data_IF_234044722710
#
_entry.id   IF_234044722710
#
_cell.length_a   1.000
_cell.length_b   1.000
_cell.length_c   1.000
_cell.angle_alpha   90.00
_cell.angle_beta   90.00
_cell.angle_gamma   90.00
#
_symmetry.space_group_name_H-M   'P 1'
#
loop_
_entity.id
_entity.type
_entity.pdbx_description
1 polymer ?
#
# COMPACT_ATOMS: atom_id res chain seq x y z
N UNK A 1 -10.77 0.73 18.49
CA UNK A 1 -9.39 1.49 17.70
C UNK A 1 -9.85 2.00 16.25
N UNK A 2 -9.49 3.03 16.02
CA UNK A 2 -9.40 3.78 14.96
C UNK A 2 -8.61 3.15 14.16
N UNK A 3 -9.83 2.90 12.61
CA UNK A 3 -9.50 2.10 11.23
C UNK A 3 -8.02 2.67 10.62
N UNK A 4 -7.62 4.06 11.60
CA UNK A 4 -5.93 4.61 10.66
C UNK A 4 -4.96 3.91 11.85
N UNK A 5 -5.37 3.40 12.73
CA UNK A 5 -4.49 2.87 14.00
C UNK A 5 -4.27 1.34 13.40
N UNK A 6 -5.11 0.64 12.97
CA UNK A 6 -4.90 -0.72 12.51
C UNK A 6 -4.43 -0.66 11.24
N UNK A 7 -4.70 -0.19 10.25
CA UNK A 7 -3.90 0.15 8.82
C UNK A 7 -2.02 0.42 9.40
N UNK A 8 -1.76 0.90 10.34
CA UNK A 8 -0.43 1.43 10.91
C UNK A 8 0.22 0.20 11.45
N UNK A 9 -0.31 -1.11 11.76
CA UNK A 9 0.13 -2.45 12.51
C UNK A 9 -0.38 -3.06 10.73
N UNK A 10 -0.62 -3.17 9.85
CA UNK A 10 -1.07 -4.05 8.65
C UNK A 10 0.30 -4.75 8.37
N UNK A 11 0.27 -5.70 8.08
CA UNK A 11 1.67 -6.68 7.13
C UNK A 11 1.78 -6.05 6.16
N UNK A 12 3.02 -5.90 6.53
CA UNK A 12 3.86 -4.93 4.94
C UNK A 12 4.27 -5.83 4.11
N UNK A 13 4.33 -6.07 3.01
CA UNK A 13 4.32 -6.85 1.79
C UNK A 13 5.19 -5.83 0.88
N UNK A 14 5.95 -6.78 0.11
CA UNK A 14 7.07 -6.09 -1.35
C UNK A 14 7.11 -7.27 -2.07
N UNK A 15 6.79 -6.80 -3.13
CA UNK A 15 7.10 -8.25 -4.57
C UNK A 15 8.56 -7.65 -4.75
N UNK A 16 9.30 -9.06 -5.63
CA UNK A 16 10.58 -8.70 -5.70
C UNK A 16 11.56 -7.47 -6.49
N UNK A 17 10.69 -7.41 -7.47
CA UNK A 17 10.43 -6.42 -8.25
C UNK A 17 10.99 -4.68 -7.40
N UNK A 18 9.91 -4.87 -6.20
CA UNK A 18 10.62 -3.24 -5.80
C UNK A 18 11.53 -3.52 -4.49
N UNK A 19 11.30 -4.77 -3.90
CA UNK A 19 12.51 -4.81 -2.99
C UNK A 19 13.81 -4.99 -4.02
N UNK A 20 13.99 -5.30 -5.05
CA UNK A 20 15.23 -5.10 -5.80
C UNK A 20 15.41 -3.61 -6.72
N UNK A 21 14.65 -2.85 -6.67
CA UNK A 21 14.75 -2.16 -7.89
C UNK A 21 14.66 -0.56 -7.09
N UNK A 22 13.43 -0.42 -6.15
CA UNK A 22 13.61 0.76 -5.37
C UNK A 22 14.32 1.06 -4.03
N UNK A 23 15.32 1.83 -3.89
CA UNK A 23 15.76 1.81 -2.11
C UNK A 23 15.15 1.76 -1.46
N UNK A 24 15.07 1.55 -0.09
CA UNK A 24 14.16 1.08 1.27
C UNK A 24 13.73 2.41 1.67
N UNK A 25 14.33 3.47 1.90
CA UNK A 25 13.80 4.56 1.96
C UNK A 25 13.16 4.90 1.53
N UNK A 26 13.18 4.86 -0.22
CA UNK A 26 12.15 5.22 -0.98
C UNK A 26 10.68 4.77 -0.51
N UNK A 27 10.82 3.37 -0.23
CA UNK A 27 9.80 2.34 0.06
C UNK A 27 9.09 2.85 1.36
N UNK A 28 9.69 3.25 2.26
CA UNK A 28 9.11 3.55 3.69
C UNK A 28 8.55 5.30 3.20
N UNK A 29 9.06 5.94 2.55
CA UNK A 29 8.44 6.99 2.08
C UNK A 29 7.13 6.97 1.29
N UNK A 30 7.15 5.97 0.52
CA UNK A 30 5.90 6.11 -0.34
C UNK A 30 4.63 5.09 0.33
N UNK A 31 5.18 4.10 1.49
CA UNK A 31 4.39 3.53 2.48
C UNK A 31 3.48 4.53 3.34
N UNK A 32 4.65 5.17 3.97
CA UNK A 32 3.99 6.34 5.28
C UNK A 32 3.06 7.29 4.19
N UNK A 33 3.22 7.83 2.91
CA UNK A 33 2.12 8.57 2.07
C UNK A 33 0.63 7.87 1.85
N UNK A 34 1.06 6.41 1.60
CA UNK A 34 0.06 5.68 1.52
C UNK A 34 -1.36 5.58 2.47
N UNK A 35 -0.19 5.19 3.50
CA UNK A 35 -1.03 5.12 4.79
C UNK A 35 -1.53 6.95 5.28
N UNK A 36 -1.15 7.84 4.74
CA UNK A 36 -1.98 8.79 5.31
C UNK A 36 -3.19 8.99 4.63
N UNK A 37 -3.11 8.76 3.22
CA UNK A 37 -4.11 8.43 2.10
C UNK A 37 -5.20 7.46 3.02
N UNK A 38 -5.39 6.13 2.99
CA UNK A 38 -5.67 5.20 3.40
C UNK A 38 -6.73 5.03 4.00
N UNK A 39 -8.20 5.03 3.67
CA UNK A 39 -9.63 5.19 4.90
C UNK A 39 -10.51 4.22 4.38
N UNK A 40 -11.78 4.01 5.07
CA UNK A 40 -12.41 2.94 4.90
C UNK A 40 -13.19 3.15 2.97
N UNK A 41 -12.60 3.95 2.04
CA UNK A 41 -12.99 4.29 0.88
C UNK A 41 -11.61 3.76 -0.02
N UNK A 42 -10.64 4.65 -0.05
CA UNK A 42 -9.26 4.37 -0.32
C UNK A 42 -8.28 3.12 0.15
N UNK A 43 -8.62 2.10 -0.99
CA UNK A 43 -7.90 1.45 -0.54
C UNK A 43 -6.72 1.02 -1.90
N UNK A 44 -6.25 1.73 -2.63
CA UNK A 44 -5.38 2.18 -3.56
C UNK A 44 -4.63 3.30 -4.15
N UNK A 45 -3.61 3.44 -3.67
CA UNK A 45 -2.67 4.15 -4.11
C UNK A 45 -1.49 3.76 -5.18
N UNK A 46 -1.19 4.85 -6.26
CA UNK A 46 -0.26 4.99 -7.43
C UNK A 46 0.60 6.45 -7.21
N UNK A 47 2.09 5.50 -7.02
CA UNK A 47 3.05 6.59 -7.33
C UNK A 47 3.28 6.61 -8.59
N UNK A 48 3.09 7.93 -8.87
CA UNK A 48 3.18 7.73 -10.93
C UNK A 48 4.37 9.23 -11.02
N UNK A 49 5.73 8.42 -11.43
CA UNK A 49 6.57 9.44 -11.95
C UNK A 49 6.30 10.57 -12.78
N UNK A 50 4.99 10.23 -13.28
CA UNK A 50 4.77 11.34 -15.23
C UNK A 50 3.46 12.11 -14.36
N UNK A 51 2.66 11.58 -13.29
CA UNK A 51 1.52 12.78 -12.73
C UNK A 51 2.21 14.28 -12.60
N UNK A 52 1.31 15.04 -12.39
CA UNK A 52 1.54 16.46 -12.32
C UNK A 52 1.21 17.18 -10.64
N UNK A 53 0.29 15.95 -10.59
CA UNK A 53 -0.55 16.73 -9.37
C UNK A 53 -1.45 15.12 -8.70
N UNK A 54 -1.80 15.65 -7.60
CA UNK A 54 -2.25 14.54 -6.79
C UNK A 54 -3.58 14.55 -7.12
N UNK A 55 -4.80 13.38 -7.23
CA UNK A 55 -5.59 13.48 -7.74
C UNK A 55 -6.68 12.00 -6.99
N UNK A 56 -7.95 11.63 -7.00
CA UNK A 56 -8.63 10.75 -6.93
C UNK A 56 -9.48 10.36 -8.54
N UNK A 57 -9.38 9.00 -8.20
CA UNK A 57 -10.08 8.22 -9.60
C UNK A 57 -10.79 6.95 -9.25
N UNK A 58 -11.82 6.60 -9.57
CA UNK A 58 -12.47 5.06 -9.18
C UNK A 58 -13.29 5.57 -7.91
N UNK A 59 -14.27 6.57 -7.77
CA UNK A 59 -15.12 6.77 -7.00
C UNK A 59 -14.12 7.59 -5.47
N UNK A 60 -13.01 7.97 -5.19
CA UNK A 60 -12.31 7.89 -4.02
C UNK A 60 -11.65 6.66 -3.88
N UNK A 61 -11.56 5.37 -4.38
CA UNK A 61 -10.76 4.51 -4.30
C UNK A 61 -8.95 4.55 -4.64
N UNK A 62 -8.76 5.22 -5.62
CA UNK A 62 -7.96 5.04 -5.60
C UNK A 62 -6.98 6.74 -5.92
N UNK A 63 -5.97 6.74 -5.29
CA UNK A 63 -5.33 7.94 -4.92
C UNK A 63 -4.31 7.97 -5.92
N UNK A 64 -3.91 8.84 -7.01
CA UNK A 64 -2.84 9.43 -7.84
C UNK A 64 -1.99 10.38 -7.17
N UNK A 65 -0.65 9.47 -6.80
CA UNK A 65 0.65 10.51 -6.28
C UNK A 65 1.52 11.11 -7.58
N UNK A 66 2.02 12.01 -7.68
CA UNK A 66 2.81 12.17 -7.99
C UNK A 66 4.23 12.18 -7.30
N UNK A 67 5.19 11.41 -7.63
CA UNK A 67 6.25 10.73 -7.20
C UNK A 67 7.48 10.63 -8.27
N UNK A 68 8.56 11.83 -8.52
CA UNK A 68 9.18 11.73 -9.64
C UNK A 68 10.94 10.87 -8.90
N UNK A 69 10.67 10.25 -7.78
CA UNK A 69 12.14 9.88 -7.50
C UNK A 69 12.14 8.03 -8.18
N UNK A 70 11.21 7.63 -8.60
CA UNK A 70 11.08 6.54 -9.01
C UNK A 70 10.88 6.12 -10.74
N UNK A 71 11.26 4.80 -11.21
CA UNK A 71 11.74 4.67 -12.39
C UNK A 71 10.20 4.67 -13.23
N UNK A 72 9.47 4.12 -12.79
CA UNK A 72 8.25 3.44 -12.80
C UNK A 72 7.16 3.86 -11.91
N UNK A 73 5.73 3.58 -12.47
CA UNK A 73 4.88 3.68 -11.51
C UNK A 73 5.05 2.79 -10.73
N UNK A 74 4.67 2.86 -9.01
CA UNK A 74 4.04 1.92 -8.17
C UNK A 74 3.09 2.12 -7.40
N UNK A 75 2.41 0.63 -7.18
CA UNK A 75 1.11 0.56 -6.99
C UNK A 75 1.32 0.28 -5.18
N UNK A 76 0.88 0.28 -4.39
CA UNK A 76 0.47 -0.03 -3.17
C UNK A 76 -1.31 0.09 -2.64
N UNK A 77 -1.36 -1.37 -2.20
CA UNK A 77 -3.20 -1.48 -2.11
C UNK A 77 -2.93 -2.30 -0.37
N UNK A 78 -4.23 -1.78 -0.25
CA UNK A 78 -4.82 -2.05 1.15
C UNK A 78 -5.96 -3.20 0.95
N UNK A 79 -5.47 -4.49 1.63
CA UNK A 79 -6.30 -5.63 1.22
C UNK A 79 -6.83 -5.46 2.82
N UNK A 80 -8.22 -5.43 3.03
CA UNK A 80 -8.93 -6.14 4.29
C UNK A 80 -9.38 -7.63 4.46
N UNK A 81 -8.67 -8.27 4.95
CA UNK A 81 -9.34 -9.78 5.21
C UNK A 81 -10.19 -9.36 6.05
N UNK A 82 -11.10 -8.95 6.75
CA UNK A 82 -12.55 -9.01 7.56
C UNK A 82 -11.74 -9.64 8.96
N UNK A 83 -11.02 -10.17 9.27
CA UNK A 83 -10.35 -10.30 10.92
C UNK A 83 -8.74 -11.26 10.48
N UNK A 84 -8.20 -10.93 11.79
CA UNK A 84 -6.55 -11.16 12.25
C UNK A 84 -6.28 -12.26 11.64
N UNK A 85 -7.75 -12.81 12.06
CA UNK A 85 -7.71 -15.17 12.11
C UNK A 85 -7.58 -15.18 10.55
N UNK A 86 -8.35 -14.32 9.59
CA UNK A 86 -8.16 -14.59 8.06
C UNK A 86 -6.60 -14.24 7.58
N UNK A 87 -6.26 -13.34 7.88
CA UNK A 87 -4.51 -12.76 7.66
C UNK A 87 -3.93 -14.04 8.16
N UNK A 88 -3.86 -14.43 9.20
CA UNK A 88 -3.30 -15.91 9.49
C UNK A 88 -3.04 -17.06 8.92
N UNK A 89 -4.52 -17.08 8.88
CA UNK A 89 -4.96 -18.22 7.63
C UNK A 89 -4.14 -18.50 6.57
N UNK A 90 -4.21 -17.67 6.01
CA UNK A 90 -4.05 -17.20 4.26
C UNK A 90 -2.66 -16.72 3.98
N UNK A 91 -1.92 -16.26 5.18
CA UNK A 91 -0.54 -15.83 5.28
C UNK A 91 0.63 -17.03 5.51
N UNK A 92 0.30 -17.94 6.60
CA UNK A 92 0.96 -18.72 7.43
C UNK A 92 1.25 -17.56 8.81
N UNK A 93 1.16 -16.74 9.10
CA UNK A 93 1.97 -15.42 9.45
C UNK A 93 0.88 -15.64 11.12
N UNK A 94 1.37 -15.67 12.55
CA UNK A 94 1.02 -15.64 13.90
C UNK A 94 1.20 -14.70 14.38
N UNK A 95 0.60 -14.08 15.21
CA UNK A 95 0.75 -13.12 16.29
C UNK A 95 0.48 -11.40 15.10
N UNK A 96 -0.45 -11.49 14.55
CA UNK A 96 -0.51 -10.26 13.81
C UNK A 96 -1.79 -9.15 14.71
N UNK A 97 -1.29 -7.99 14.15
CA UNK A 97 -2.56 -7.11 15.19
C UNK A 97 -3.24 -6.41 14.27
N UNK A 98 -3.52 -6.59 13.09
CA UNK A 98 -4.06 -5.88 11.90
C UNK A 98 -5.02 -6.87 11.19
N UNK A 99 -6.23 -6.93 10.89
CA UNK A 99 -7.05 -7.47 9.50
C UNK A 99 -6.04 -6.76 8.56
N UNK A 100 -5.46 -5.89 8.32
CA UNK A 100 -5.09 -5.21 6.68
C UNK A 100 -3.62 -5.83 6.74
N UNK A 101 -3.78 -6.16 5.46
CA UNK A 101 -1.95 -6.12 4.43
C UNK A 101 -2.33 -4.62 3.29
N UNK A 102 -0.65 -4.47 3.47
CA UNK A 102 -0.51 -3.24 2.77
C UNK A 102 0.44 -4.33 1.75
N UNK A 103 0.41 -3.99 0.29
CA UNK A 103 1.36 -5.00 -0.40
C UNK A 103 1.56 -3.29 -1.66
N UNK A 104 2.96 -3.54 -1.54
CA UNK A 104 3.95 -2.62 -2.75
C UNK A 104 4.16 -3.48 -3.72
N UNK A 105 3.84 -2.81 -5.15
CA UNK A 105 4.71 -3.96 -6.49
C UNK A 105 4.65 -3.28 -7.61
N UNK A 106 4.93 -3.64 -8.32
CA UNK A 106 4.90 -3.04 -9.51
C UNK A 106 3.19 -3.29 -10.46
N UNK A 107 3.23 -2.24 -11.49
CA UNK A 107 1.91 -2.67 -12.26
C UNK A 107 1.94 -4.42 -12.83
N UNK A 108 2.70 -4.42 -13.39
CA UNK A 108 3.52 -6.17 -13.17
C UNK A 108 3.10 -7.37 -12.86
N UNK A 109 3.10 -6.49 -11.56
CA UNK A 109 3.40 -7.48 -10.50
C UNK A 109 2.16 -8.06 -10.22
N UNK A 110 1.06 -7.54 -10.53
CA UNK A 110 -0.46 -7.79 -10.06
C UNK A 110 -1.15 -8.55 -10.49
#
# INVERSE_FOLDING_TARGET
MNVKDEIRRALFLRTRGIVSQIPLDIQMDMLKKAIEHFDETTDFAVFDPNATEKRYEDDDRTVIIPYREIPKKVWVKLDDYGSVENVERESGITGLRSRFVITMMFPEEY
#
